data_IF_268665611831
#
_entry.id   IF_268665611831
#
_cell.length_a   1.000
_cell.length_b   1.000
_cell.length_c   1.000
_cell.angle_alpha   90.00
_cell.angle_beta   90.00
_cell.angle_gamma   90.00
#
_symmetry.space_group_name_H-M   'P 1'
#
loop_
_entity.id
_entity.type
_entity.pdbx_description
1 polymer ?
#
# COMPACT_ATOMS: atom_id res chain seq x y z
N UNK A 1 3.31 -4.54 13.24
CA UNK A 1 2.96 -2.85 13.74
C UNK A 1 2.22 -2.77 14.66
N UNK A 2 3.01 -2.68 15.84
CA UNK A 2 2.88 -2.54 17.31
C UNK A 2 3.85 -1.54 17.65
N UNK A 3 4.12 -0.16 17.29
CA UNK A 3 5.05 0.45 17.17
C UNK A 3 4.86 1.53 18.24
N UNK A 4 3.43 2.12 18.22
CA UNK A 4 3.48 3.42 19.02
C UNK A 4 3.61 3.28 20.85
N UNK A 5 3.60 1.97 20.74
CA UNK A 5 2.40 1.86 22.17
C UNK A 5 3.56 1.84 23.62
N UNK A 6 4.98 1.42 23.22
CA UNK A 6 6.32 2.02 24.47
C UNK A 6 6.66 2.94 24.70
N UNK A 7 6.63 4.47 23.82
CA UNK A 7 7.62 5.32 24.04
C UNK A 7 6.58 6.17 24.75
N UNK A 8 5.85 6.19 25.72
CA UNK A 8 4.84 7.47 26.33
C UNK A 8 4.45 6.28 27.45
N UNK A 9 5.21 5.51 28.54
CA UNK A 9 5.53 5.05 29.22
C UNK A 9 4.45 4.55 30.38
N UNK A 10 3.38 4.28 30.29
CA UNK A 10 2.30 4.34 30.59
C UNK A 10 1.81 3.05 30.33
N UNK A 11 2.29 2.10 30.04
CA UNK A 11 1.74 0.64 30.03
C UNK A 11 2.25 -0.27 31.00
N UNK A 12 2.51 -0.05 31.73
CA UNK A 12 3.05 -0.70 33.22
C UNK A 12 2.00 -0.68 34.07
N UNK A 13 0.40 -0.17 33.70
CA UNK A 13 -0.32 -0.09 34.89
C UNK A 13 -1.55 -0.74 34.41
N UNK A 14 -2.07 -1.63 33.11
CA UNK A 14 -2.54 -2.28 32.58
C UNK A 14 -2.29 -3.49 31.86
N UNK A 15 -2.19 -4.46 32.04
CA UNK A 15 -1.83 -6.07 31.08
C UNK A 15 -3.36 -6.15 30.31
N UNK A 16 -3.27 -4.95 28.78
CA UNK A 16 -3.98 -6.08 27.71
C UNK A 16 -3.08 -6.47 27.31
N UNK A 17 -4.16 -7.98 26.34
CA UNK A 17 -3.17 -8.60 25.87
C UNK A 17 -3.80 -8.62 24.28
N UNK A 18 -2.79 -8.32 23.49
CA UNK A 18 -3.68 -8.04 21.70
C UNK A 18 -2.76 -9.40 21.17
N UNK A 19 -3.87 -9.66 20.49
CA UNK A 19 -3.53 -10.77 18.96
C UNK A 19 -3.73 -10.07 18.08
N UNK A 20 -2.46 -10.00 17.55
CA UNK A 20 -2.65 -10.01 15.94
C UNK A 20 -2.74 -11.05 15.09
N UNK A 21 -3.66 -11.38 14.40
CA UNK A 21 -3.84 -12.41 13.40
C UNK A 21 -3.24 -11.70 12.05
N UNK A 22 -1.93 -12.00 12.17
CA UNK A 22 -1.56 -11.92 10.32
C UNK A 22 -1.11 -13.74 9.96
N UNK A 23 -2.12 -14.11 8.88
CA UNK A 23 -2.13 -15.10 7.99
C UNK A 23 -0.57 -15.23 7.67
N UNK A 24 0.24 -15.54 8.10
CA UNK A 24 1.67 -15.39 7.29
C UNK A 24 1.72 -16.98 7.14
N UNK A 25 2.24 -17.64 5.68
CA UNK A 25 2.44 -18.71 5.62
C UNK A 25 3.46 -19.25 5.80
N UNK A 26 3.57 -20.32 6.07
CA UNK A 26 5.21 -21.06 6.43
C UNK A 26 6.04 -20.72 6.60
N UNK A 27 6.92 -19.48 6.24
CA UNK A 27 7.85 -18.95 6.33
C UNK A 27 7.76 -17.29 6.19
N UNK A 28 8.52 -16.48 7.39
CA UNK A 28 9.18 -15.27 6.45
C UNK A 28 10.49 -15.57 5.67
N UNK A 29 9.84 -16.16 4.85
CA UNK A 29 10.88 -16.96 3.22
C UNK A 29 10.92 -15.38 3.00
N UNK A 30 11.82 -14.76 3.64
CA UNK A 30 12.26 -13.91 2.55
C UNK A 30 12.73 -14.09 0.91
N UNK A 31 11.35 -14.60 0.12
CA UNK A 31 11.81 -14.81 -1.05
C UNK A 31 12.16 -13.75 -2.05
N UNK A 32 13.44 -14.00 -2.74
CA UNK A 32 14.35 -13.10 -3.37
C UNK A 32 13.22 -12.48 -4.21
N UNK A 33 12.18 -13.05 -4.68
CA UNK A 33 11.09 -12.14 -5.50
C UNK A 33 10.27 -11.00 -4.65
N UNK A 34 11.33 -10.08 -3.70
CA UNK A 34 10.47 -8.71 -2.91
C UNK A 34 10.21 -8.01 -4.36
N UNK A 35 8.81 -7.29 -4.62
CA UNK A 35 8.61 -6.18 -5.82
C UNK A 35 8.72 -5.05 -4.68
N UNK A 36 8.88 -3.80 -5.54
CA UNK A 36 9.10 -2.45 -5.02
C UNK A 36 7.61 -1.84 -4.40
N UNK A 37 7.91 -1.05 -3.59
CA UNK A 37 6.88 -0.54 -2.91
C UNK A 37 6.71 1.19 -2.44
N UNK A 38 6.28 1.72 -2.68
CA UNK A 38 6.29 3.29 -2.71
C UNK A 38 5.99 4.25 -1.21
N UNK A 39 6.58 4.55 -0.41
CA UNK A 39 6.28 5.05 0.50
C UNK A 39 5.80 6.79 -0.03
N UNK A 40 5.38 6.78 0.21
CA UNK A 40 4.26 7.97 0.23
C UNK A 40 4.62 9.00 1.56
N UNK A 41 4.39 10.21 1.30
CA UNK A 41 4.77 10.85 2.93
C UNK A 41 4.04 11.04 3.94
N UNK A 42 2.85 10.68 3.68
CA UNK A 42 1.76 10.29 4.75
C UNK A 42 2.01 9.19 5.57
N UNK A 43 3.28 8.09 4.95
CA UNK A 43 3.23 6.99 5.80
C UNK A 43 4.93 7.24 6.41
N UNK A 44 5.65 7.90 5.18
CA UNK A 44 7.42 7.97 5.58
C UNK A 44 7.19 9.01 6.61
N UNK A 45 6.62 9.61 7.61
CA UNK A 45 6.54 10.63 8.42
C UNK A 45 6.63 9.86 10.04
N UNK A 46 5.91 8.55 9.87
CA UNK A 46 5.85 7.76 10.79
C UNK A 46 6.41 6.85 11.37
N UNK A 47 8.21 6.93 10.41
CA UNK A 47 8.92 6.44 10.43
C UNK A 47 10.11 6.68 11.50
N UNK A 48 9.76 8.36 11.66
CA UNK A 48 10.83 8.78 12.59
C UNK A 48 10.33 8.60 14.19
N UNK A 49 8.87 8.80 14.12
CA UNK A 49 8.04 8.37 15.01
C UNK A 49 8.31 6.99 15.80
N UNK A 50 8.26 6.26 14.48
CA UNK A 50 8.41 4.31 15.22
C UNK A 50 10.07 3.96 15.50
N UNK A 51 10.98 5.01 15.25
CA UNK A 51 11.97 4.78 15.24
C UNK A 51 13.24 3.77 14.39
N UNK A 52 12.30 3.86 13.21
CA UNK A 52 12.94 2.91 12.16
C UNK A 52 13.66 3.73 10.80
N UNK A 53 13.49 5.07 11.03
CA UNK A 53 13.89 6.58 9.61
C UNK A 53 15.60 5.83 9.42
N UNK A 54 16.30 5.45 10.44
CA UNK A 54 17.62 5.61 10.01
C UNK A 54 17.96 3.84 9.67
N UNK A 55 16.93 2.94 9.80
CA UNK A 55 17.62 1.49 9.08
C UNK A 55 16.94 2.01 7.57
N UNK A 56 16.05 2.39 7.77
CA UNK A 56 14.89 2.52 6.33
C UNK A 56 16.20 3.29 5.12
N UNK A 57 16.13 4.72 5.65
CA UNK A 57 16.95 5.43 4.65
C UNK A 57 17.85 4.98 3.64
N UNK A 58 19.34 3.91 4.43
CA UNK A 58 19.96 4.06 3.45
C UNK A 58 19.73 2.64 2.34
N UNK A 59 18.65 2.47 2.48
CA UNK A 59 17.73 1.06 1.29
C UNK A 59 16.82 1.97 0.86
N UNK A 60 16.35 3.08 0.55
CA UNK A 60 15.73 3.78 0.38
C UNK A 60 15.82 4.68 -1.32
N UNK A 61 15.70 4.25 -2.13
CA UNK A 61 16.01 5.26 -3.17
C UNK A 61 14.86 6.81 -3.42
N UNK A 62 15.21 7.65 -3.43
CA UNK A 62 14.93 9.42 -3.73
C UNK A 62 14.65 9.64 -4.99
N UNK A 63 13.37 9.16 -5.39
CA UNK A 63 13.56 10.14 -6.73
C UNK A 63 13.67 11.20 -7.13
N UNK A 64 13.93 11.84 -8.43
CA UNK A 64 14.66 13.10 -8.62
C UNK A 64 13.63 13.56 -9.36
N UNK A 65 12.58 12.45 -9.91
CA UNK A 65 11.57 13.66 -10.87
C UNK A 65 10.78 12.26 -10.98
N UNK A 66 9.37 13.02 -11.25
CA UNK A 66 8.33 11.68 -11.26
C UNK A 66 7.67 11.94 -13.06
N UNK A 67 7.80 11.13 -13.73
CA UNK A 67 7.48 11.68 -15.65
C UNK A 67 6.21 10.27 -15.98
N UNK A 68 5.32 11.59 -16.18
CA UNK A 68 4.29 10.48 -17.03
C UNK A 68 4.27 11.03 -18.79
N UNK A 69 4.39 9.53 -19.17
CA UNK A 69 4.96 9.63 -20.54
C UNK A 69 3.50 8.72 -21.20
N UNK A 70 3.43 9.05 -23.08
CA UNK A 70 2.58 8.35 -23.60
C UNK A 70 3.65 6.99 -24.26
N UNK A 71 2.66 6.34 -23.86
CA UNK A 71 2.71 4.72 -24.33
C UNK A 71 3.42 4.68 -25.59
N UNK A 72 2.98 5.22 -26.50
CA UNK A 72 4.08 4.65 -28.16
C UNK A 72 4.98 4.90 -28.46
N UNK A 73 5.64 6.53 -27.92
CA UNK A 73 6.82 6.75 -28.14
C UNK A 73 7.75 7.48 -26.85
N UNK A 74 7.52 7.44 -26.04
CA UNK A 74 7.93 7.86 -24.30
C UNK A 74 7.68 9.39 -24.54
N UNK A 75 6.94 10.17 -24.85
CA UNK A 75 6.97 11.62 -24.96
C UNK A 75 6.08 11.57 -23.53
N UNK A 76 6.90 12.65 -23.20
CA UNK A 76 6.41 13.34 -21.56
C UNK A 76 5.44 14.31 -21.92
N UNK A 77 3.76 13.44 -21.27
CA UNK A 77 2.71 14.18 -20.94
C UNK A 77 3.02 15.46 -19.72
N UNK A 78 4.08 14.73 -18.16
CA UNK A 78 3.48 15.91 -17.35
C UNK A 78 5.20 15.53 -16.97
N UNK A 79 5.58 16.10 -16.22
CA UNK A 79 6.92 15.72 -15.46
C UNK A 79 6.97 16.99 -14.16
N UNK A 80 7.02 16.40 -12.55
CA UNK A 80 7.52 17.01 -11.80
C UNK A 80 9.15 16.47 -11.41
N UNK A 81 10.12 18.02 -11.51
CA UNK A 81 11.21 17.94 -11.18
C UNK A 81 11.38 17.89 -9.61
N UNK A 82 12.82 17.47 -9.05
CA UNK A 82 12.94 17.72 -8.02
C UNK A 82 11.75 16.61 -6.81
N UNK A 83 11.73 15.85 -7.43
CA UNK A 83 10.46 15.11 -6.77
C UNK A 83 10.07 14.92 -5.33
N UNK A 84 11.48 13.90 -4.80
CA UNK A 84 11.42 13.88 -3.49
C UNK A 84 11.28 15.54 -2.54
N UNK A 85 12.33 16.38 -2.92
CA UNK A 85 12.29 17.65 -2.32
C UNK A 85 11.41 18.34 -2.70
N UNK A 86 10.37 17.49 -3.44
CA UNK A 86 9.08 19.07 -3.63
C UNK A 86 8.60 18.13 -2.32
N UNK A 87 8.52 16.89 -2.29
CA UNK A 87 7.29 16.18 -0.87
C UNK A 87 8.05 16.64 0.21
N UNK A 88 9.19 16.74 0.39
CA UNK A 88 10.02 17.45 1.88
C UNK A 88 9.70 18.81 2.28
N UNK A 89 9.57 19.57 0.92
CA UNK A 89 8.99 21.40 1.05
C UNK A 89 7.44 21.15 1.30
N UNK A 90 6.58 20.51 0.87
CA UNK A 90 4.93 20.39 1.48
C UNK A 90 4.41 19.73 2.08
N UNK A 91 5.58 18.88 2.13
CA UNK A 91 4.91 17.68 3.68
C UNK A 91 5.84 17.36 4.98
N UNK A 92 6.61 17.86 4.84
CA UNK A 92 8.16 17.87 5.79
C UNK A 92 8.06 15.93 5.99
N UNK A 93 8.15 15.43 4.87
CA UNK A 93 7.90 13.91 4.49
C UNK A 93 8.90 13.49 3.31
N UNK A 94 9.84 12.52 3.23
CA UNK A 94 10.47 12.19 2.24
C UNK A 94 9.58 10.89 1.22
N UNK A 95 9.68 11.48 0.13
CA UNK A 95 8.53 10.33 -1.12
C UNK A 95 10.01 9.20 -0.98
N UNK A 96 9.43 7.98 -1.16
CA UNK A 96 11.07 6.85 -0.74
C UNK A 96 10.48 5.67 -1.68
N UNK A 97 11.14 5.04 -2.74
CA UNK A 97 10.69 3.71 -3.31
C UNK A 97 11.61 2.61 -2.44
N UNK A 98 10.60 1.39 -2.05
CA UNK A 98 11.90 0.45 -1.33
C UNK A 98 11.31 -0.83 -1.79
N UNK A 99 12.42 -1.61 -1.36
CA UNK A 99 12.24 -2.95 -1.53
C UNK A 99 11.09 -3.60 -0.53
N UNK A 100 10.05 -4.33 -0.53
CA UNK A 100 9.12 -4.63 0.50
C UNK A 100 9.71 -5.33 1.57
N UNK A 101 10.67 -6.25 1.36
CA UNK A 101 11.23 -6.73 2.51
C UNK A 101 12.31 -6.20 2.91
N UNK A 102 12.82 -4.69 3.05
CA UNK A 102 13.29 -4.51 3.41
C UNK A 102 13.10 -3.46 4.78
N UNK A 103 11.63 -3.03 4.11
CA UNK A 103 10.72 -2.61 4.98
C UNK A 103 9.76 -2.98 6.34
N UNK A 104 9.70 -4.82 5.51
CA UNK A 104 9.02 -5.70 6.26
C UNK A 104 9.88 -5.71 7.57
N UNK A 105 11.26 -6.17 7.65
CA UNK A 105 12.29 -6.26 8.38
C UNK A 105 12.21 -5.49 9.41
N UNK A 106 12.32 -3.88 9.14
CA UNK A 106 12.79 -3.22 10.07
C UNK A 106 11.78 -2.80 11.00
N UNK A 107 10.47 -2.71 10.39
CA UNK A 107 9.14 -2.87 11.04
C UNK A 107 8.92 -3.97 11.96
N UNK A 108 9.18 -5.24 11.11
CA UNK A 108 9.32 -6.52 12.39
C UNK A 108 10.27 -6.26 13.97
N UNK A 109 11.48 -6.11 13.10
CA UNK A 109 12.76 -6.06 14.00
C UNK A 109 12.73 -4.96 15.36
N UNK A 110 11.96 -3.96 14.74
CA UNK A 110 11.53 -2.56 15.80
C UNK A 110 9.95 -3.25 16.30
N UNK A 111 9.03 -3.67 15.78
CA UNK A 111 8.11 -4.39 16.94
C UNK A 111 8.77 -5.54 17.89
N UNK A 112 10.00 -6.30 18.02
CA UNK A 112 10.62 -7.38 18.36
C UNK A 112 10.74 -6.48 19.99
N UNK A 113 11.96 -5.15 19.16
CA UNK A 113 12.67 -4.53 20.25
C UNK A 113 11.81 -3.76 21.51
N UNK A 114 10.13 -3.74 21.10
CA UNK A 114 9.06 -3.11 21.75
C UNK A 114 8.37 -4.31 22.39
N UNK A 115 8.96 -5.67 22.50
CA UNK A 115 8.41 -6.71 23.19
C UNK A 115 7.17 -6.97 22.12
N UNK A 116 7.06 -6.94 21.30
CA UNK A 116 5.72 -7.60 20.70
C UNK A 116 6.19 -9.30 20.48
N UNK A 117 5.59 -10.06 20.49
CA UNK A 117 5.98 -11.41 20.44
C UNK A 117 4.95 -12.15 19.07
N UNK A 118 5.94 -12.62 17.82
CA UNK A 118 5.19 -12.69 16.30
C UNK A 118 5.94 -14.30 16.71
N UNK A 119 4.21 -14.97 16.39
CA UNK A 119 4.28 -16.53 16.09
C UNK A 119 4.72 -16.65 14.66
N UNK A 120 4.91 -17.21 14.09
CA UNK A 120 5.06 -17.84 12.58
C UNK A 120 4.14 -19.32 11.97
N UNK A 121 4.09 -19.48 11.27
CA UNK A 121 3.30 -21.04 11.57
C UNK A 121 1.59 -20.50 11.63
N UNK A 122 1.37 -19.66 12.48
CA UNK A 122 0.08 -19.94 13.60
C UNK A 122 -0.99 -19.56 12.34
N UNK A 123 -1.87 -20.57 12.15
CA UNK A 123 -3.28 -19.99 11.28
C UNK A 123 -4.14 -20.17 11.67
N UNK A 124 -5.01 -19.24 11.51
CA UNK A 124 -6.42 -19.23 12.89
C UNK A 124 -7.34 -19.71 11.86
N UNK A 125 -7.64 -20.92 12.53
CA UNK A 125 -8.94 -21.74 12.21
C UNK A 125 -10.34 -21.08 12.35
N UNK A 126 -10.56 -20.71 13.48
CA UNK A 126 -12.37 -19.90 13.89
C UNK A 126 -11.79 -18.99 14.74
N UNK A 127 -12.43 -17.92 14.66
CA UNK A 127 -12.68 -16.21 15.75
C UNK A 127 -13.64 -16.28 16.08
N UNK A 128 -14.22 -16.76 18.03
CA UNK A 128 -15.26 -16.33 18.30
C UNK A 128 -15.48 -14.87 18.81
N UNK A 129 -15.85 -14.03 18.23
CA UNK A 129 -16.03 -12.77 18.19
C UNK A 129 -16.75 -12.32 19.71
N UNK A 130 -17.88 -13.34 20.41
CA UNK A 130 -18.69 -13.35 21.77
C UNK A 130 -17.53 -13.52 22.88
N UNK A 131 -16.80 -14.40 22.42
CA UNK A 131 -15.66 -14.83 23.41
C UNK A 131 -14.33 -13.95 23.78
N UNK A 132 -13.99 -13.62 22.35
CA UNK A 132 -12.48 -12.55 21.99
C UNK A 132 -11.48 -13.59 22.19
N UNK A 133 -12.06 -14.92 21.52
CA UNK A 133 -10.95 -15.81 21.65
C UNK A 133 -10.57 -16.66 19.82
N UNK A 134 -9.32 -16.78 19.28
CA UNK A 134 -9.11 -17.20 18.00
C UNK A 134 -8.93 -18.96 17.83
N UNK A 135 -8.78 -19.72 17.92
CA UNK A 135 -8.24 -21.17 17.67
C UNK A 135 -7.61 -21.21 16.06
N UNK A 136 -5.90 -21.80 16.84
CA UNK A 136 -5.04 -22.09 15.30
C UNK A 136 -5.69 -23.53 15.08
N UNK A 137 -5.50 -23.92 13.40
CA UNK A 137 -4.86 -24.83 12.97
C UNK A 137 -4.89 -26.53 13.97
N UNK A 138 -3.63 -25.95 14.76
CA UNK A 138 -3.04 -26.86 15.78
C UNK A 138 -3.76 -27.10 16.94
N UNK A 139 -5.07 -26.81 17.51
CA UNK A 139 -6.19 -26.76 18.33
C UNK A 139 -5.60 -25.87 19.22
N UNK A 140 -4.84 -25.39 19.64
CA UNK A 140 -4.39 -24.03 20.25
C UNK A 140 -5.72 -22.97 20.50
N UNK A 141 -5.93 -22.48 21.50
CA UNK A 141 -6.86 -21.43 21.63
C UNK A 141 -6.56 -20.19 22.36
N UNK A 142 -6.15 -19.17 21.64
CA UNK A 142 -5.92 -17.31 22.41
C UNK A 142 -7.01 -17.40 22.73
N UNK A 143 -7.00 -16.32 23.87
CA UNK A 143 -7.86 -15.38 24.34
C UNK A 143 -7.05 -13.74 24.26
N UNK A 144 -7.79 -13.21 24.03
CA UNK A 144 -7.20 -11.53 24.36
C UNK A 144 -8.44 -10.16 24.31
N UNK A 145 -8.10 -9.45 24.82
CA UNK A 145 -8.88 -8.03 25.18
C UNK A 145 -9.45 -7.98 24.01
N UNK A 146 -8.59 -7.34 22.96
CA UNK A 146 -8.80 -6.86 21.28
C UNK A 146 -8.07 -7.89 20.54
N UNK A 147 -8.67 -8.63 19.37
CA UNK A 147 -7.95 -9.14 18.14
C UNK A 147 -7.86 -8.49 17.11
N UNK A 148 -7.22 -7.98 16.43
CA UNK A 148 -7.16 -7.45 15.17
C UNK A 148 -7.06 -7.88 14.00
N UNK A 149 -7.94 -7.95 12.81
CA UNK A 149 -7.72 -8.13 11.77
C UNK A 149 -7.16 -7.82 10.58
N UNK A 150 -5.80 -8.44 10.68
CA UNK A 150 -4.80 -7.68 9.24
C UNK A 150 -4.26 -8.65 8.31
N UNK A 151 -5.32 -9.66 8.09
CA UNK A 151 -4.63 -11.10 7.24
C UNK A 151 -5.43 -11.18 5.90
N UNK A 152 -5.28 -8.98 5.03
CA UNK A 152 -5.20 -8.87 4.00
C UNK A 152 -6.32 -9.52 2.82
N UNK A 153 -6.47 -9.39 1.86
CA UNK A 153 -7.70 -9.14 0.82
C UNK A 153 -8.10 -10.46 1.25
N UNK A 154 -7.47 -11.64 1.02
CA UNK A 154 -8.00 -13.03 1.24
C UNK A 154 -8.40 -12.95 2.69
N UNK A 155 -8.90 -12.09 3.49
CA UNK A 155 -9.11 -12.42 4.87
C UNK A 155 -10.45 -13.16 5.74
N UNK A 156 -9.83 -13.95 6.15
CA UNK A 156 -10.81 -15.23 6.51
C UNK A 156 -11.46 -14.50 7.72
N UNK A 157 -11.04 -13.70 8.86
CA UNK A 157 -11.30 -12.97 9.87
C UNK A 157 -12.78 -11.91 9.38
N UNK A 158 -12.87 -11.77 8.00
CA UNK A 158 -13.75 -10.85 7.12
C UNK A 158 -14.85 -11.92 6.96
N UNK A 159 -14.60 -12.72 6.31
CA UNK A 159 -15.82 -14.49 5.98
C UNK A 159 -16.58 -14.30 6.91
N UNK A 160 -15.91 -14.48 8.10
CA UNK A 160 -16.22 -15.04 9.34
C UNK A 160 -17.23 -13.83 10.17
N UNK A 161 -16.54 -12.69 9.72
CA UNK A 161 -17.02 -11.45 10.72
C UNK A 161 -18.63 -11.74 9.89
N UNK A 162 -18.72 -11.42 8.69
CA UNK A 162 -19.89 -11.06 7.76
C UNK A 162 -20.63 -12.66 8.00
N UNK A 163 -20.36 -13.65 8.77
CA UNK A 163 -21.16 -14.69 8.73
C UNK A 163 -21.70 -14.77 10.21
N UNK A 164 -21.40 -14.00 10.78
CA UNK A 164 -22.06 -13.45 11.80
C UNK A 164 -23.10 -12.44 12.05
N UNK A 165 -23.33 -11.90 11.05
CA UNK A 165 -24.22 -10.98 10.31
C UNK A 165 -25.15 -11.52 9.47
N UNK A 166 -25.38 -12.92 8.96
CA UNK A 166 -25.64 -13.54 8.05
C UNK A 166 -25.58 -12.93 6.52
N UNK A 167 -24.17 -12.19 6.45
CA UNK A 167 -23.31 -11.96 5.17
C UNK A 167 -22.78 -12.68 4.68
N UNK A 168 -22.40 -12.76 3.70
CA UNK A 168 -21.26 -12.82 2.68
C UNK A 168 -20.35 -11.63 1.64
N UNK A 169 -19.17 -12.10 1.80
CA UNK A 169 -18.53 -11.49 0.37
C UNK A 169 -17.49 -12.19 -0.36
N UNK A 170 -17.02 -11.73 -1.16
CA UNK A 170 -15.69 -12.29 -1.92
C UNK A 170 -14.80 -11.42 -2.71
N UNK A 171 -13.70 -12.05 -2.65
CA UNK A 171 -12.70 -10.83 -3.65
C UNK A 171 -13.37 -10.88 -5.08
N UNK A 172 -13.34 -9.52 -5.26
CA UNK A 172 -14.05 -9.14 -6.83
C UNK A 172 -13.12 -9.42 -7.55
N UNK A 173 -13.01 -9.78 -9.04
CA UNK A 173 -11.64 -9.37 -10.01
C UNK A 173 -12.07 -7.74 -10.52
N UNK A 174 -11.04 -6.92 -10.69
CA UNK A 174 -11.01 -5.83 -11.07
C UNK A 174 -11.23 -5.73 -12.58
N UNK A 175 -11.10 -6.37 -13.37
CA UNK A 175 -10.72 -6.60 -14.85
C UNK A 175 -9.59 -6.13 -15.24
N UNK A 176 -8.68 -6.08 -14.39
CA UNK A 176 -6.69 -5.82 -14.61
C UNK A 176 -6.56 -7.15 -14.00
N UNK A 177 -5.10 -7.58 -14.40
CA UNK A 177 -4.06 -7.89 -13.94
C UNK A 177 -2.55 -7.09 -13.92
N UNK A 178 -1.37 -7.46 -13.54
CA UNK A 178 -0.35 -7.20 -12.72
C UNK A 178 0.91 -8.21 -13.46
N UNK A 179 1.83 -7.80 -14.14
CA UNK A 179 3.43 -8.26 -14.30
C UNK A 179 4.06 -7.32 -13.42
N UNK A 180 4.42 -8.36 -12.19
CA UNK A 180 6.10 -7.74 -11.57
C UNK A 180 7.11 -8.58 -11.97
N UNK A 181 8.10 -7.26 -11.91
CA UNK A 181 9.35 -7.41 -12.60
C UNK A 181 10.64 -6.80 -11.53
N UNK A 182 11.67 -7.43 -11.33
CA UNK A 182 12.38 -6.73 -10.90
C UNK A 182 14.15 -6.73 -11.33
N UNK A 183 15.07 -6.02 -11.84
CA UNK A 183 15.80 -6.52 -12.58
C UNK A 183 16.74 -5.70 -12.20
N UNK A 184 18.30 -6.34 -11.97
CA UNK A 184 19.02 -5.76 -11.38
C UNK A 184 20.25 -4.89 -11.64
N UNK A 185 20.71 -3.95 -10.99
CA UNK A 185 21.64 -2.91 -12.28
C UNK A 185 22.53 -4.03 -12.55
N UNK A 186 23.00 -4.64 -12.33
CA UNK A 186 23.87 -5.99 -12.47
C UNK A 186 23.95 -6.91 -13.35
N UNK A 187 22.72 -7.03 -13.59
CA UNK A 187 22.32 -7.93 -15.04
C UNK A 187 22.10 -7.08 -16.39
N UNK A 188 22.34 -6.02 -15.90
CA UNK A 188 21.90 -5.04 -17.23
C UNK A 188 22.94 -4.51 -18.08
N UNK A 189 23.52 -5.10 -19.44
CA UNK A 189 24.50 -4.85 -20.13
C UNK A 189 24.47 -3.51 -20.66
N UNK A 190 22.93 -2.70 -21.24
CA UNK A 190 23.22 -1.28 -21.84
C UNK A 190 23.41 -0.07 -20.91
N UNK A 191 24.61 0.50 -21.21
CA UNK A 191 24.57 1.62 -20.63
C UNK A 191 23.55 2.79 -20.38
N UNK A 192 22.52 2.93 -21.36
CA UNK A 192 21.35 3.79 -21.16
C UNK A 192 20.67 2.78 -19.98
N UNK A 193 20.20 1.79 -20.19
CA UNK A 193 19.40 1.20 -19.00
C UNK A 193 19.91 1.32 -17.58
N UNK A 194 21.11 0.69 -17.10
CA UNK A 194 22.61 1.42 -16.32
C UNK A 194 21.71 1.98 -15.63
N UNK A 195 22.03 3.59 -16.57
CA UNK A 195 22.41 5.14 -15.78
C UNK A 195 20.28 5.03 -15.51
N UNK A 196 19.66 4.69 -16.14
CA UNK A 196 18.48 4.81 -15.49
C UNK A 196 18.16 4.30 -14.33
N UNK A 197 18.45 3.07 -14.10
CA UNK A 197 18.39 2.47 -12.60
C UNK A 197 19.05 2.98 -11.60
N UNK A 198 20.50 3.58 -12.05
CA UNK A 198 21.14 3.98 -11.50
C UNK A 198 20.77 5.63 -10.88
N UNK A 199 20.07 6.26 -11.51
CA UNK A 199 19.62 7.55 -11.19
C UNK A 199 18.37 7.28 -10.77
N UNK A 200 17.62 7.17 -9.69
CA UNK A 200 16.11 7.08 -9.14
C UNK A 200 15.33 7.82 -9.42
N UNK A 201 14.37 7.76 -10.01
CA UNK A 201 13.14 8.25 -11.02
C UNK A 201 12.14 7.60 -11.29
N UNK A 202 10.71 7.93 -10.99
CA UNK A 202 9.57 7.21 -11.26
C UNK A 202 9.01 7.43 -12.60
N UNK A 203 8.62 6.67 -13.42
CA UNK A 203 8.37 6.85 -14.34
C UNK A 203 6.87 5.74 -15.08
N UNK A 204 5.86 6.75 -15.22
CA UNK A 204 4.65 6.04 -15.79
C UNK A 204 4.21 6.26 -17.59
N UNK A 205 4.35 5.37 -17.86
CA UNK A 205 3.90 5.42 -19.50
C UNK A 205 2.33 4.97 -19.23
N UNK A 206 1.16 5.43 -19.62
CA UNK A 206 0.16 5.55 -19.76
C UNK A 206 -0.54 5.13 -20.89
N UNK A 207 -1.54 4.24 -22.05
CA UNK A 207 -1.52 3.99 -22.77
C UNK A 207 -3.62 3.47 -22.74
N UNK A 208 -3.60 2.56 -23.97
CA UNK A 208 -5.11 2.71 -24.30
C UNK A 208 -5.02 0.70 -23.07
N UNK A 209 -6.04 0.61 -22.53
CA UNK A 209 -6.69 0.05 -21.27
C UNK A 209 -5.31 -0.58 -20.36
N UNK A 210 -3.94 -0.16 -20.70
CA UNK A 210 -3.09 -0.47 -19.53
C UNK A 210 -1.88 0.99 -19.14
N UNK A 211 -1.10 0.82 -17.89
CA UNK A 211 0.04 1.74 -17.96
C UNK A 211 1.32 0.73 -17.19
N UNK A 212 1.96 1.33 -17.40
CA UNK A 212 3.66 0.78 -16.64
C UNK A 212 3.93 1.69 -15.39
N UNK A 213 4.54 1.28 -14.53
CA UNK A 213 4.99 2.51 -13.03
C UNK A 213 6.33 1.59 -13.62
N UNK A 214 7.08 2.17 -13.88
CA UNK A 214 8.96 1.97 -13.16
C UNK A 214 9.24 2.77 -12.34
N UNK A 215 10.55 2.13 -11.53
CA UNK A 215 11.12 2.79 -10.61
C UNK A 215 12.32 2.46 -9.56
N UNK A 216 12.85 2.72 -9.62
CA UNK A 216 14.33 2.66 -8.52
C UNK A 216 14.44 1.69 -7.30
N UNK A 217 14.49 0.91 -6.69
CA UNK A 217 14.86 0.36 -5.60
C UNK A 217 16.25 0.47 -5.22
N UNK A 218 16.19 0.56 -3.58
CA UNK A 218 17.49 -0.18 -2.78
C UNK A 218 18.42 0.58 -3.39
N UNK A 219 18.46 2.02 -3.28
CA UNK A 219 19.17 3.52 -3.84
C UNK A 219 19.99 3.29 -5.34
N UNK A 220 19.05 2.63 -5.89
CA UNK A 220 19.31 2.04 -7.56
C UNK A 220 20.00 1.20 -7.74
N UNK A 221 20.11 -0.10 -6.93
CA UNK A 221 20.53 -1.33 -7.17
C UNK A 221 19.81 -1.92 -8.23
N UNK A 222 18.56 -1.64 -8.03
CA UNK A 222 17.24 -2.62 -8.92
C UNK A 222 16.33 -1.63 -9.58
N UNK A 223 15.79 -2.26 -10.44
CA UNK A 223 14.44 -1.56 -10.97
C UNK A 223 13.12 -2.15 -10.83
N UNK A 224 12.11 -1.98 -10.12
CA UNK A 224 10.83 -2.67 -10.08
C UNK A 224 10.21 -2.17 -11.23
N UNK A 225 9.53 -2.64 -12.27
CA UNK A 225 8.54 -2.60 -13.38
C UNK A 225 7.34 -2.96 -13.09
N UNK A 226 6.15 -2.54 -12.98
CA UNK A 226 4.52 -2.96 -12.93
C UNK A 226 3.85 -2.87 -13.78
N UNK A 227 3.71 -3.73 -14.87
CA UNK A 227 2.99 -3.99 -16.20
C UNK A 227 1.76 -4.02 -16.13
N UNK A 228 0.32 -3.10 -15.80
CA UNK A 228 -0.81 -2.96 -15.28
C UNK A 228 -1.66 -3.13 -16.66
N UNK A 229 -2.29 -4.29 -17.01
CA UNK A 229 -3.00 -4.94 -17.92
C UNK A 229 -4.12 -5.32 -17.98
N UNK A 230 -5.40 -5.50 -18.59
CA UNK A 230 -6.54 -6.32 -18.69
C UNK A 230 -5.77 -7.45 -18.28
N UNK A 231 -7.01 -7.95 -17.33
CA UNK A 231 -6.99 -9.61 -17.06
C UNK A 231 -7.12 -10.84 -17.99
N UNK A 232 -6.79 -11.42 -18.40
CA UNK A 232 -6.56 -13.09 -19.10
C UNK A 232 -6.17 -13.83 -18.39
N UNK A 233 -6.58 -13.99 -16.95
CA UNK A 233 -6.33 -15.08 -15.83
C UNK A 233 -7.44 -15.84 -16.01
N UNK A 234 -7.65 -17.22 -16.43
CA UNK A 234 -8.83 -18.19 -15.93
C UNK A 234 -9.74 -17.81 -14.45
N UNK A 235 -10.95 -18.46 -14.84
CA UNK A 235 -11.85 -17.91 -13.18
C UNK A 235 -11.04 -19.23 -12.35
N UNK A 236 -10.58 -18.23 -11.26
CA UNK A 236 -10.06 -18.81 -9.99
C UNK A 236 -8.83 -18.68 -10.10
N UNK A 237 -8.13 -18.53 -10.70
CA UNK A 237 -6.84 -18.39 -11.12
C UNK A 237 -6.33 -17.23 -10.43
N UNK A 238 -5.51 -16.53 -9.49
CA UNK A 238 -5.52 -15.23 -8.71
C UNK A 238 -3.55 -15.12 -9.16
N UNK A 239 -2.88 -16.26 -9.29
CA UNK A 239 -1.44 -16.17 -10.13
C UNK A 239 -1.33 -16.56 -10.81
N UNK A 240 -0.18 -16.92 -11.52
CA UNK A 240 0.37 -17.46 -12.53
C UNK A 240 1.51 -17.64 -13.58
N UNK A 241 3.00 -18.04 -13.54
CA UNK A 241 3.93 -17.73 -14.22
C UNK A 241 3.48 -17.24 -15.54
N UNK A 242 4.05 -16.13 -16.02
CA UNK A 242 3.47 -15.58 -17.49
C UNK A 242 4.21 -15.96 -18.56
N UNK A 243 4.17 -15.99 -19.70
CA UNK A 243 4.66 -15.74 -20.74
C UNK A 243 5.69 -14.66 -21.26
N UNK A 244 6.68 -14.99 -21.30
CA UNK A 244 7.76 -13.47 -21.73
C UNK A 244 7.51 -13.39 -23.27
N UNK A 245 7.11 -13.86 -24.23
CA UNK A 245 6.37 -13.69 -25.31
C UNK A 245 4.89 -13.22 -25.35
N UNK A 246 4.06 -13.43 -24.64
CA UNK A 246 2.43 -13.44 -24.16
C UNK A 246 3.19 -11.51 -23.97
N UNK A 247 3.99 -11.59 -22.45
CA UNK A 247 4.12 -9.79 -21.82
C UNK A 247 4.87 -8.91 -23.06
N UNK A 248 5.65 -9.21 -23.63
CA UNK A 248 6.55 -8.68 -24.93
C UNK A 248 5.79 -8.02 -26.27
N UNK A 249 4.67 -8.59 -26.29
CA UNK A 249 3.54 -9.16 -27.61
C UNK A 249 2.76 -7.97 -27.00
N UNK A 250 2.00 -7.65 -25.72
CA UNK A 250 0.91 -6.27 -25.33
C UNK A 250 2.01 -5.53 -25.44
N UNK A 251 2.99 -5.00 -25.07
CA UNK A 251 3.90 -4.05 -25.59
C UNK A 251 4.80 -3.39 -26.55
N UNK A 252 4.79 -4.28 -27.96
CA UNK A 252 5.15 -4.21 -29.00
C UNK A 252 5.59 -2.57 -29.44
N UNK A 253 4.11 -2.23 -29.52
CA UNK A 253 4.38 -0.64 -29.91
C UNK A 253 4.32 0.40 -29.00
N UNK A 254 4.67 0.13 -27.51
CA UNK A 254 5.00 0.98 -26.60
C UNK A 254 6.55 1.27 -26.47
N UNK A 255 6.96 2.51 -26.04
CA UNK A 255 8.11 3.11 -25.94
C UNK A 255 9.25 2.20 -26.19
N UNK A 256 10.56 2.72 -27.45
CA UNK A 256 11.29 1.62 -27.44
C UNK A 256 12.23 1.29 -26.00
N UNK A 257 12.29 2.07 -25.27
CA UNK A 257 13.21 2.25 -24.06
C UNK A 257 12.61 1.10 -23.34
N UNK A 258 11.14 1.38 -22.67
CA UNK A 258 10.67 0.01 -22.21
C UNK A 258 10.71 -1.20 -22.77
N UNK A 259 10.55 -1.11 -24.21
CA UNK A 259 10.81 -2.39 -24.62
C UNK A 259 12.38 -2.87 -24.60
N UNK A 260 13.51 -2.12 -24.78
CA UNK A 260 14.52 -2.54 -23.40
C UNK A 260 15.03 -3.20 -22.64
N UNK A 261 13.98 -3.08 -21.81
CA UNK A 261 14.15 -3.20 -20.29
C UNK A 261 13.31 -4.53 -20.88
N UNK A 262 12.57 -4.50 -21.26
CA UNK A 262 11.50 -5.79 -21.32
C UNK A 262 12.23 -7.00 -21.75
N UNK A 263 12.99 -6.53 -22.65
CA UNK A 263 13.99 -7.63 -23.31
C UNK A 263 15.14 -8.29 -22.18
N UNK A 264 15.31 -7.45 -21.23
CA UNK A 264 16.55 -8.41 -20.14
C UNK A 264 15.66 -9.15 -19.30
N UNK A 265 13.84 -8.84 -19.44
CA UNK A 265 13.27 -9.88 -18.52
C UNK A 265 13.15 -11.98 -18.44
N UNK A 266 13.58 -12.26 -17.62
CA UNK A 266 13.99 -13.85 -17.18
C UNK A 266 12.47 -14.60 -17.22
N UNK A 267 12.13 -14.10 -16.53
CA UNK A 267 10.68 -14.71 -15.46
C UNK A 267 9.90 -13.91 -15.52
N UNK A 268 8.48 -13.93 -15.28
CA UNK A 268 7.60 -12.92 -15.03
C UNK A 268 6.00 -13.60 -14.56
N UNK A 269 5.63 -13.18 -13.22
CA UNK A 269 4.71 -13.99 -12.78
C UNK A 269 2.95 -13.09 -13.07
N UNK A 270 2.54 -13.14 -13.35
CA UNK A 270 1.06 -13.03 -13.44
C UNK A 270 0.51 -12.80 -12.01
N UNK A 271 -0.66 -11.89 -11.87
CA UNK A 271 -1.11 -11.48 -10.31
C UNK A 271 -2.34 -10.52 -10.91
N UNK A 272 -3.75 -11.44 -10.66
CA UNK A 272 -5.60 -10.67 -10.67
C UNK A 272 -5.19 -9.78 -9.78
N UNK A 273 -5.86 -8.61 -10.41
CA UNK A 273 -6.45 -7.39 -9.50
C UNK A 273 -7.45 -7.82 -8.66
N UNK A 274 -7.64 -7.86 -7.39
CA UNK A 274 -8.83 -8.27 -6.94
C UNK A 274 -9.49 -6.64 -5.87
N UNK A 275 -10.69 -6.52 -5.71
CA UNK A 275 -11.04 -6.01 -4.33
C UNK A 275 -12.11 -6.58 -3.98
N UNK A 276 -12.52 -6.12 -2.42
CA UNK A 276 -13.75 -6.16 -2.06
C UNK A 276 -14.98 -5.18 -1.51
N UNK A 277 -15.93 -5.29 -1.78
CA UNK A 277 -16.97 -4.43 -1.55
C UNK A 277 -16.53 -3.71 -0.05
N UNK A 278 -16.95 -2.24 0.52
CA UNK A 278 -17.12 -1.62 1.65
C UNK A 278 -18.03 -2.22 2.90
N UNK A 279 -17.08 -2.20 3.94
CA UNK A 279 -17.97 -3.02 5.22
C UNK A 279 -18.83 -1.61 5.66
N UNK A 280 -19.60 -2.29 6.09
CA UNK A 280 -20.59 -1.54 6.97
C UNK A 280 -20.02 -0.82 8.55
N UNK A 281 -19.08 -2.22 9.06
CA UNK A 281 -18.47 -1.54 9.81
C UNK A 281 -17.09 -2.08 9.99
N UNK A 282 -16.67 -1.52 10.83
CA UNK A 282 -14.49 -2.33 10.86
C UNK A 282 -14.25 -2.98 12.15
N UNK A 283 -15.55 -2.58 12.89
CA UNK A 283 -15.35 -3.17 14.43
C UNK A 283 -16.79 -4.22 14.49
N UNK A 284 -16.22 -5.00 15.49
CA UNK A 284 -17.59 -6.11 16.31
C UNK A 284 -18.44 -4.97 16.93
N UNK A 285 -19.79 -5.56 16.95
CA UNK A 285 -20.54 -4.85 18.27
C UNK A 285 -20.51 -5.02 19.11
N UNK A 286 -19.41 -5.62 20.09
CA UNK A 286 -18.57 -6.03 21.22
C UNK A 286 -17.98 -5.32 21.29
N UNK A 287 -17.32 -4.45 20.71
CA UNK A 287 -15.87 -3.75 20.09
C UNK A 287 -14.50 -4.31 20.95
N UNK A 288 -14.44 -5.89 20.70
CA UNK A 288 -13.58 -6.48 20.73
C UNK A 288 -12.72 -7.33 19.54
N UNK A 289 -13.03 -6.96 18.54
CA UNK A 289 -12.47 -7.20 17.03
C UNK A 289 -12.49 -5.61 16.26
N UNK A 290 -11.23 -5.91 15.57
CA UNK A 290 -11.06 -4.75 14.60
C UNK A 290 -10.42 -5.14 13.34
N UNK A 291 -10.66 -4.25 12.37
CA UNK A 291 -10.03 -4.61 10.87
C UNK A 291 -8.74 -3.35 10.93
N UNK A 292 -8.06 -3.82 9.90
CA UNK A 292 -6.74 -2.76 9.51
C UNK A 292 -6.34 -2.94 8.24
N UNK A 293 -6.24 -2.43 7.45
CA UNK A 293 -5.49 -2.43 6.27
C UNK A 293 -6.33 -3.03 4.90
N UNK A 294 -5.65 -4.45 3.99
CA UNK A 294 -6.28 -4.71 2.78
C UNK A 294 -7.42 -5.85 3.65
N UNK A 295 -7.72 -6.14 4.99
CA UNK A 295 -8.67 -6.91 5.06
C UNK A 295 -10.19 -6.07 5.36
N UNK A 296 -9.87 -4.87 5.11
CA UNK A 296 -11.17 -3.97 5.59
C UNK A 296 -10.99 -3.52 4.50
N UNK A 297 -10.66 -2.85 3.69
CA UNK A 297 -10.01 -1.73 2.34
C UNK A 297 -9.08 -2.12 1.36
N UNK A 298 -8.86 -3.21 0.71
CA UNK A 298 -8.24 -3.31 -0.28
C UNK A 298 -8.30 -2.56 -1.46
N UNK A 299 -7.57 -2.13 -2.00
CA UNK A 299 -7.04 -1.26 -3.08
C UNK A 299 -6.56 -1.48 -4.51
N UNK A 300 -6.77 -0.90 -5.07
CA UNK A 300 -5.66 -0.94 -6.89
C UNK A 300 -4.40 -0.50 -6.21
N UNK A 301 -3.19 -0.64 -6.86
CA UNK A 301 -2.17 -0.15 -6.71
C UNK A 301 -1.84 0.84 -7.25
N UNK A 302 -2.50 1.73 -7.67
CA UNK A 302 -2.60 2.72 -8.53
C UNK A 302 -2.27 4.09 -8.31
N UNK A 303 -2.59 3.80 -6.91
CA UNK A 303 -1.71 5.30 -6.36
C UNK A 303 -0.88 5.32 -4.98
N UNK A 304 0.04 4.02 -4.94
CA UNK A 304 0.70 3.45 -4.03
C UNK A 304 0.39 3.35 -2.59
N UNK A 305 -1.13 3.30 -2.33
CA UNK A 305 -1.77 3.73 -1.15
C UNK A 305 -2.18 2.31 0.09
N UNK A 306 -1.73 1.57 -0.78
CA UNK A 306 -2.20 0.07 0.27
C UNK A 306 -1.59 -0.30 1.46
N UNK A 307 -0.29 -0.19 1.33
CA UNK A 307 0.63 -0.27 2.39
C UNK A 307 0.80 1.23 3.09
N UNK A 308 0.84 2.07 2.60
CA UNK A 308 0.69 3.52 3.47
C UNK A 308 -0.25 3.91 3.88
N UNK A 309 -1.87 3.56 3.46
CA UNK A 309 -3.20 3.26 4.93
C UNK A 309 -3.19 2.12 5.73
N UNK A 310 -2.37 1.03 5.53
CA UNK A 310 -2.20 0.25 6.43
C UNK A 310 -1.29 0.62 7.41
N UNK A 311 -0.64 1.38 7.11
CA UNK A 311 0.64 2.32 8.17
C UNK A 311 -0.21 3.12 8.96
N UNK A 312 -1.14 4.14 8.24
CA UNK A 312 -1.92 5.36 9.23
C UNK A 312 -2.90 4.44 9.71
N UNK A 313 -3.44 3.32 9.50
CA UNK A 313 -4.63 2.52 9.95
C UNK A 313 -3.57 1.92 11.36
N UNK A 314 -2.77 1.26 11.27
CA UNK A 314 -2.01 0.95 12.39
C UNK A 314 -1.49 2.15 13.54
N UNK A 315 -0.98 3.29 13.09
CA UNK A 315 -0.51 4.75 13.77
C UNK A 315 -2.07 5.16 14.56
N UNK A 316 -3.09 5.42 13.78
CA UNK A 316 -4.47 5.64 14.61
C UNK A 316 -4.68 4.32 15.48
N UNK A 317 -4.86 3.28 15.17
CA UNK A 317 -5.36 2.32 16.10
C UNK A 317 -4.40 2.51 17.41
N UNK A 318 -3.18 2.06 17.23
CA UNK A 318 -2.11 2.63 18.22
C UNK A 318 -2.32 3.58 18.66
N UNK A 319 -2.03 5.07 18.31
CA UNK A 319 -2.62 6.36 18.94
C UNK A 319 -3.84 6.34 19.88
N UNK A 320 -4.83 5.60 19.52
CA UNK A 320 -5.89 5.78 20.18
C UNK A 320 -6.18 4.46 21.55
N UNK A 321 -5.46 3.49 21.31
CA UNK A 321 -5.53 2.44 22.43
C UNK A 321 -4.55 3.02 23.21
N UNK A 322 -3.41 4.05 23.36
CA UNK A 322 -2.48 4.14 24.03
C UNK A 322 -3.04 5.18 24.73
N UNK A 323 -4.33 6.13 24.55
CA UNK A 323 -5.09 6.96 25.24
C UNK A 323 -6.03 6.23 26.59
N UNK A 324 -6.17 5.18 26.24
CA UNK A 324 -6.91 4.39 27.44
C UNK A 324 -6.47 4.43 28.61
N UNK A 325 -7.38 4.69 29.37
CA UNK A 325 -7.23 4.80 31.56
C UNK A 325 -7.76 3.08 31.74
N UNK A 326 -9.19 2.74 31.15
CA UNK A 326 -9.27 1.46 31.63
C UNK A 326 -9.85 0.59 30.53
N UNK A 327 -10.44 -0.86 30.45
CA UNK A 327 -10.29 -1.42 29.29
C UNK A 327 -12.25 -0.97 29.12
N UNK A 328 -12.93 -0.48 29.93
CA UNK A 328 -14.41 -0.17 29.61
C UNK A 328 -13.94 0.97 28.10
N UNK A 329 -13.12 1.69 28.32
CA UNK A 329 -13.07 3.16 27.07
C UNK A 329 -12.72 1.97 25.73
N UNK A 330 -12.43 1.21 25.57
CA UNK A 330 -12.08 0.34 24.59
C UNK A 330 -13.13 0.34 23.31
N UNK A 331 -14.34 0.56 23.65
CA UNK A 331 -15.21 0.65 22.71
C UNK A 331 -15.66 2.30 21.80
N UNK A 332 -15.12 2.92 23.26
CA UNK A 332 -14.96 4.67 22.83
C UNK A 332 -13.61 5.00 21.35
N UNK A 333 -12.89 4.04 22.17
CA UNK A 333 -11.31 3.81 21.11
C UNK A 333 -11.51 3.36 19.78
N UNK A 334 -12.26 2.17 20.12
CA UNK A 334 -12.25 1.75 18.46
C UNK A 334 -13.46 2.10 17.80
N UNK A 335 -14.20 2.86 18.14
CA UNK A 335 -15.39 4.11 17.36
C UNK A 335 -14.78 5.03 17.13
N UNK A 336 -13.54 5.55 17.62
CA UNK A 336 -13.10 6.83 17.28
C UNK A 336 -11.74 6.67 16.23
N UNK A 337 -11.51 5.10 16.14
CA UNK A 337 -10.47 4.61 14.91
C UNK A 337 -11.50 4.32 13.64
N UNK A 338 -12.60 3.79 13.90
CA UNK A 338 -13.14 3.55 12.78
C UNK A 338 -13.58 5.26 12.43
N UNK A 339 -13.91 5.64 12.59
CA UNK A 339 -14.70 7.40 12.47
C UNK A 339 -13.35 8.07 12.00
N UNK A 340 -12.01 8.23 12.31
CA UNK A 340 -10.91 8.91 11.58
C UNK A 340 -10.73 7.56 10.28
N UNK A 341 -10.88 6.59 10.66
CA UNK A 341 -9.95 5.42 9.14
C UNK A 341 -11.07 5.35 8.22
N UNK A 342 -12.11 5.02 8.29
CA UNK A 342 -12.91 3.94 7.70
C UNK A 342 -13.74 4.93 6.37
N UNK A 343 -13.88 6.35 6.63
CA UNK A 343 -14.26 6.74 5.51
C UNK A 343 -12.70 7.39 4.23
N UNK A 344 -11.64 7.54 5.55
CA UNK A 344 -10.63 7.77 4.45
C UNK A 344 -10.20 6.35 3.36
N UNK A 345 -9.84 5.71 4.34
CA UNK A 345 -9.57 4.10 3.36
C UNK A 345 -10.63 4.07 2.15
N UNK A 346 -12.14 4.12 2.75
CA UNK A 346 -12.80 3.64 0.93
C UNK A 346 -12.85 4.82 0.38
N UNK A 347 -12.05 6.38 0.82
CA UNK A 347 -12.32 7.11 -0.54
C UNK A 347 -10.60 7.09 -1.13
N UNK A 348 -9.48 6.66 -0.41
CA UNK A 348 -8.50 6.28 -0.95
C UNK A 348 -8.89 4.77 -2.63
N UNK A 349 -9.76 4.19 -1.93
CA UNK A 349 -9.96 3.21 -2.83
C UNK A 349 -10.41 3.34 -3.97
N UNK A 350 -11.56 4.09 -3.60
CA UNK A 350 -12.54 4.78 -5.14
C UNK A 350 -11.38 6.07 -5.52
N UNK A 351 -10.50 6.50 -5.26
CA UNK A 351 -9.77 7.49 -5.38
C UNK A 351 -8.91 6.80 -7.14
N UNK A 352 -8.16 5.01 -6.13
CA UNK A 352 -7.42 4.25 -7.05
C UNK A 352 -8.08 3.74 -8.45
N UNK A 353 -9.42 3.59 -8.20
CA UNK A 353 -10.57 3.55 -9.51
C UNK A 353 -10.28 4.44 -10.73
N UNK A 354 -10.50 5.61 -10.02
CA UNK A 354 -10.61 6.67 -11.08
C UNK A 354 -9.06 7.19 -11.43
N UNK A 355 -8.25 7.33 -10.73
CA UNK A 355 -6.59 7.16 -11.52
C UNK A 355 -6.65 5.82 -12.71
N UNK A 356 -7.20 4.89 -12.34
CA UNK A 356 -7.31 3.43 -13.49
C UNK A 356 -7.74 4.67 -14.59
N UNK A 357 -9.32 4.64 -14.60
CA UNK A 357 -9.98 5.38 -15.75
C UNK A 357 -8.83 6.53 -16.52
N UNK A 358 -8.44 7.41 -15.57
CA UNK A 358 -7.90 8.26 -16.38
C UNK A 358 -6.51 7.61 -17.09
N UNK A 359 -5.50 6.69 -16.68
CA UNK A 359 -4.68 5.96 -17.08
C UNK A 359 -4.49 4.67 -18.57
N UNK A 360 -6.11 4.48 -18.04
CA UNK A 360 -6.44 3.27 -19.40
C UNK A 360 -7.04 4.14 -20.36
N UNK A 361 -7.29 5.16 -20.95
CA UNK A 361 -8.50 5.80 -21.49
C UNK A 361 -7.64 4.71 -22.72
N UNK A 362 -8.80 4.86 -23.60
CA UNK A 362 -8.44 4.11 -25.32
C UNK A 362 -7.95 5.36 -25.89
N UNK A 363 -7.40 5.27 -27.39
CA UNK A 363 -7.17 6.27 -28.27
C UNK A 363 -8.26 6.40 -28.74
N UNK A 364 -8.94 8.40 -28.53
CA UNK A 364 -9.33 8.92 -29.06
C UNK A 364 -9.89 10.68 -28.33
N UNK A 365 -10.80 11.17 -28.44
CA UNK A 365 -10.87 12.29 -28.07
C UNK A 365 -10.92 12.52 -27.16
N UNK A 366 -11.51 11.91 -25.65
CA UNK A 366 -11.13 11.87 -24.48
C UNK A 366 -9.73 11.28 -24.15
N UNK A 367 -9.10 10.53 -24.78
CA UNK A 367 -7.21 10.90 -24.34
C UNK A 367 -6.93 11.95 -24.95
N UNK A 368 -6.91 12.54 -26.17
CA UNK A 368 -6.43 13.55 -26.50
C UNK A 368 -6.73 14.50 -25.43
N UNK A 369 -7.66 15.43 -25.35
CA UNK A 369 -8.24 16.04 -24.86
C UNK A 369 -7.43 15.85 -23.10
N UNK A 370 -7.31 14.40 -22.67
CA UNK A 370 -6.16 14.55 -21.61
C UNK A 370 -4.74 14.94 -21.36
N UNK A 371 -4.37 14.52 -22.90
CA UNK A 371 -2.75 14.39 -23.08
C UNK A 371 -2.49 15.96 -23.52
N UNK A 372 -3.54 16.64 -23.53
CA UNK A 372 -3.83 18.38 -23.88
C UNK A 372 -3.71 18.84 -22.99
N UNK A 373 -4.38 18.53 -21.90
CA UNK A 373 -4.40 18.95 -20.57
C UNK A 373 -3.16 18.78 -20.12
N UNK A 374 -2.10 17.75 -19.71
CA UNK A 374 -1.34 17.46 -19.40
C UNK A 374 -0.04 18.13 -20.08
N UNK A 375 0.09 18.44 -21.20
CA UNK A 375 0.99 19.07 -21.60
C UNK A 375 0.78 20.58 -21.63
N UNK A 376 -0.73 21.08 -21.23
CA UNK A 376 -0.60 22.53 -21.17
C UNK A 376 -0.04 23.04 -19.64
N UNK A 377 0.19 21.88 -18.79
CA UNK A 377 0.92 21.99 -17.69
C UNK A 377 2.45 21.88 -18.15
N UNK A 378 2.95 21.14 -18.81
CA UNK A 378 4.56 20.96 -18.68
C UNK A 378 5.18 21.92 -18.39
N UNK A 379 6.01 22.02 -16.97
CA UNK A 379 6.94 23.11 -17.10
C UNK A 379 6.15 24.06 -16.20
N UNK A 380 5.14 23.74 -15.52
CA UNK A 380 4.43 25.12 -14.90
C UNK A 380 4.26 24.25 -13.53
N UNK A 381 3.86 25.03 -12.46
CA UNK A 381 3.31 24.87 -11.27
C UNK A 381 1.79 24.47 -11.62
N UNK A 382 1.34 23.19 -11.04
CA UNK A 382 -0.16 22.47 -11.49
C UNK A 382 -0.79 23.24 -10.52
N UNK A 383 -1.96 24.22 -10.97
CA UNK A 383 -3.07 24.48 -10.19
C UNK A 383 -4.34 24.17 -10.81
N UNK A 384 -4.64 23.47 -11.27
CA UNK A 384 -6.16 22.74 -11.61
C UNK A 384 -6.45 21.37 -11.42
N UNK A 385 -7.21 21.23 -11.41
CA UNK A 385 -7.18 19.58 -11.34
C UNK A 385 -7.04 18.75 -12.23
N UNK A 386 -6.28 17.62 -12.28
CA UNK A 386 -5.08 16.74 -13.20
C UNK A 386 -5.26 15.37 -12.97
N UNK A 387 -5.40 14.81 -13.92
CA UNK A 387 -5.26 13.69 -14.66
C UNK A 387 -4.39 12.71 -13.76
N UNK A 388 -3.18 13.60 -13.29
CA UNK A 388 -2.53 12.21 -12.10
C UNK A 388 -2.28 12.96 -11.19
N UNK A 389 -3.15 11.96 -10.56
CA UNK A 389 -3.60 11.85 -8.60
C UNK A 389 -2.11 12.23 -7.87
N UNK A 390 -1.04 11.83 -8.33
CA UNK A 390 -0.04 11.98 -7.87
C UNK A 390 0.84 13.09 -8.19
N UNK A 391 0.06 14.22 -8.90
CA UNK A 391 0.81 15.87 -9.06
C UNK A 391 -0.19 16.57 -9.13
N UNK A 392 -1.59 16.19 -8.63
CA UNK A 392 -2.83 16.84 -9.03
C UNK A 392 -2.84 17.94 -7.24
N UNK A 393 -3.00 19.00 -7.39
CA UNK A 393 -3.23 19.77 -6.46
C UNK A 393 -4.48 19.28 -5.31
N UNK A 394 -5.39 19.04 -6.05
CA UNK A 394 -6.35 19.00 -4.84
C UNK A 394 -6.39 17.50 -3.92
N UNK A 395 -5.83 16.58 -5.06
CA UNK A 395 -5.53 14.92 -4.36
C UNK A 395 -4.55 14.41 -3.51
N UNK A 396 -3.51 15.11 -4.13
CA UNK A 396 -2.06 14.80 -3.46
C UNK A 396 -2.21 15.37 -2.14
N UNK A 397 -2.24 16.77 -1.68
CA UNK A 397 -2.27 16.83 -0.32
C UNK A 397 -3.25 16.38 0.35
N UNK A 398 -4.37 16.19 0.20
CA UNK A 398 -5.19 15.19 0.67
C UNK A 398 -4.63 13.70 1.20
N UNK A 399 -4.06 13.13 0.59
CA UNK A 399 -3.28 12.11 0.41
C UNK A 399 -2.00 12.00 1.13
N UNK A 400 -1.33 12.64 0.67
CA UNK A 400 0.73 12.91 1.28
C UNK A 400 0.34 13.91 2.91
N UNK A 401 -0.60 14.76 2.64
CA UNK A 401 -0.61 15.59 3.65
C UNK A 401 -1.06 15.52 5.01
N UNK A 402 -1.68 14.03 4.90
CA UNK A 402 -2.52 13.31 6.03
C UNK A 402 -1.60 12.75 7.24
N UNK A 403 -1.76 13.31 8.51
CA UNK A 403 -0.59 12.52 9.47
C UNK A 403 -1.69 11.99 10.70
N UNK A 404 -1.60 11.31 11.04
CA UNK A 404 -1.96 10.01 11.81
C UNK A 404 -2.14 10.29 13.27
N UNK A 405 -0.87 11.33 13.83
CA UNK A 405 -1.26 11.70 15.18
C UNK A 405 -1.50 12.70 15.51
N UNK A 406 -1.55 13.87 14.53
CA UNK A 406 -2.16 15.26 14.62
C UNK A 406 -3.46 14.88 14.75
N UNK A 407 -4.17 14.11 13.57
CA UNK A 407 -5.17 13.55 13.56
C UNK A 407 -5.90 13.13 14.83
N UNK A 408 -5.05 11.93 15.61
CA UNK A 408 -5.61 11.58 16.69
C UNK A 408 -5.76 12.40 18.03
N UNK A 409 -4.79 12.99 17.79
CA UNK A 409 -4.38 14.18 18.85
C UNK A 409 -5.68 15.02 19.19
N UNK A 410 -5.90 15.56 17.66
CA UNK A 410 -7.21 16.65 18.41
C UNK A 410 -7.88 15.79 17.63
N UNK A 411 -8.49 14.65 17.49
CA UNK A 411 -9.85 14.14 17.96
C UNK A 411 -9.90 13.59 19.31
N UNK A 412 -8.98 13.47 20.29
CA UNK A 412 -8.90 13.00 21.47
C UNK A 412 -9.03 14.12 22.58
N UNK A 413 -8.03 15.20 22.20
CA UNK A 413 -8.58 16.60 22.65
C UNK A 413 -9.74 17.20 22.21
N UNK A 414 -10.66 16.82 21.78
CA UNK A 414 -12.20 17.61 21.68
C UNK A 414 -13.05 16.45 21.84
N UNK A 415 -12.83 14.83 21.83
CA UNK A 415 -13.73 14.29 22.86
C UNK A 415 -12.62 12.81 23.53
N UNK A 416 -12.37 13.14 24.66
CA UNK A 416 -11.68 12.63 25.52
C UNK A 416 -12.32 11.85 25.81
N UNK A 417 -11.60 10.16 26.24
CA UNK A 417 -12.48 9.00 26.87
C UNK A 417 -13.22 9.37 28.42
N UNK A 418 -14.41 8.66 28.46
CA UNK A 418 -14.87 8.83 29.92
C UNK A 418 -15.16 7.67 30.61
#
# INVERSE_FOLDING_TARGET
MYLSLREQGNWQRYEFRYVLSMTCSKRLTYTKVGAGLQITPNASKLFAQWGVLDEIRPKAAEPTFLAVKRYSDGKLLSKTDDFNGDMMRKYDAPFWDLHRVDLQLALVDRAKQLGAKIRLGAKVADIDFNASTLSLDDGETLKADLLVGADGLWSKCREKFLATKGKSDAPLPTGDLAYRIVLRLEDLEDPELRDWVANPSCHFWIGPNAHVVAYSVRNGQMFNIVLLVPDNLPEGVARQTGSMDEMRAIFTDWDPVLNKFLDNVKTVDKWKLMHRPELDSWVSDKANFVFIGDSCHPMLPYLAQGANSSMEDGAVLGNVLAALQSKQQLSQALALYEKLRKKRGEAIVRETFAQRKDFHMVNGPEQEARDELMLSQLGKDIDIKFPSRWQCPVVQPWLYGYDARAETDAALSSSPFT
#
